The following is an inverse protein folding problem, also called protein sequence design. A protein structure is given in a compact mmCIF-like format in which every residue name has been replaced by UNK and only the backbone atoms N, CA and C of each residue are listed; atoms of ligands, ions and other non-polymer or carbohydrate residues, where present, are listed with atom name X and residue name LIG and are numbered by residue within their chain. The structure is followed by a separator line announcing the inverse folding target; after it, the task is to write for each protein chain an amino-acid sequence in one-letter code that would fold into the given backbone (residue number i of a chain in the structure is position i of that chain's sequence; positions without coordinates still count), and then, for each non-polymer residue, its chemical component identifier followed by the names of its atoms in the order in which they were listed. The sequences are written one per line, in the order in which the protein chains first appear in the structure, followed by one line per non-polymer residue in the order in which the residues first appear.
data_IF_045316020167
#
_entry.id   IF_045316020167
#
_cell.length_a   1.000
_cell.length_b   1.000
_cell.length_c   1.000
_cell.angle_alpha   90.00
_cell.angle_beta   90.00
_cell.angle_gamma   90.00
#
_symmetry.space_group_name_H-M   'P 1'
#
loop_
_entity.id
_entity.type
_entity.pdbx_description
1 polymer ?
#
# COMPACT_ATOMS: atom_id res chain seq x y z
N UNK A 1 70.86 -83.31 -20.69
CA UNK A 1 71.81 -83.70 -20.46
C UNK A 1 72.42 -82.45 -19.70
N UNK A 2 73.11 -82.60 -18.65
CA UNK A 2 73.76 -82.54 -17.48
C UNK A 2 73.80 -80.68 -17.07
N UNK A 3 73.75 -80.69 -15.45
CA UNK A 3 74.23 -80.04 -15.03
C UNK A 3 74.60 -78.54 -15.07
N UNK A 4 74.16 -77.65 -14.54
CA UNK A 4 74.63 -77.56 -12.95
C UNK A 4 74.31 -76.80 -11.91
N UNK A 5 74.29 -77.07 -10.50
CA UNK A 5 74.06 -76.40 -9.18
C UNK A 5 75.08 -75.62 -8.71
N UNK A 6 74.75 -74.30 -7.80
CA UNK A 6 75.84 -74.19 -7.35
C UNK A 6 75.57 -72.09 -7.33
N UNK A 7 75.32 -71.32 -6.24
CA UNK A 7 75.42 -71.65 -4.80
C UNK A 7 74.58 -70.75 -4.20
N UNK A 8 73.95 -71.44 -2.99
CA UNK A 8 73.37 -70.32 -1.69
C UNK A 8 74.29 -69.77 -1.54
N UNK A 9 73.71 -67.97 -1.54
CA UNK A 9 74.26 -67.16 -0.19
C UNK A 9 73.18 -65.51 0.05
N UNK A 10 72.79 -66.34 1.10
CA UNK A 10 71.96 -66.33 2.06
C UNK A 10 71.87 -64.56 2.55
N UNK A 11 71.46 -63.52 2.04
CA UNK A 11 71.33 -61.95 2.57
C UNK A 11 70.22 -61.75 3.19
N UNK A 12 70.32 -61.91 4.92
CA UNK A 12 69.40 -61.20 5.80
C UNK A 12 69.75 -59.77 5.29
N UNK A 13 68.92 -59.16 4.92
CA UNK A 13 68.44 -57.62 4.54
C UNK A 13 66.72 -57.76 5.51
N UNK A 14 67.48 -57.10 6.60
CA UNK A 14 66.70 -56.93 7.53
C UNK A 14 65.93 -55.27 6.68
N UNK A 15 65.36 -54.82 6.46
CA UNK A 15 64.22 -54.39 5.84
C UNK A 15 63.64 -53.59 7.48
N UNK A 16 64.52 -52.12 8.18
CA UNK A 16 63.45 -51.55 8.72
C UNK A 16 62.34 -51.50 7.91
N UNK A 17 60.81 -51.89 8.39
CA UNK A 17 60.23 -50.86 8.26
C UNK A 17 60.08 -49.69 8.76
N UNK A 18 60.00 -49.16 7.69
CA UNK A 18 60.44 -46.98 7.89
C UNK A 18 58.78 -47.08 8.37
N UNK A 19 58.26 -47.42 9.76
CA UNK A 19 56.97 -45.97 9.87
C UNK A 19 57.48 -45.09 9.47
N UNK A 20 57.34 -44.75 8.74
CA UNK A 20 57.42 -43.12 8.42
C UNK A 20 56.45 -42.39 9.48
N UNK A 21 57.17 -42.13 10.46
CA UNK A 21 56.44 -41.76 11.62
C UNK A 21 54.94 -40.27 11.10
N UNK A 22 53.98 -40.96 11.42
CA UNK A 22 52.68 -39.40 10.98
C UNK A 22 53.86 -38.19 12.03
N UNK A 23 54.61 -37.32 11.12
CA UNK A 23 54.86 -36.31 11.74
C UNK A 23 53.62 -35.93 11.89
N UNK A 24 53.74 -35.37 13.69
CA UNK A 24 52.55 -34.40 14.04
C UNK A 24 52.54 -33.12 13.18
N UNK A 25 51.63 -32.79 12.58
CA UNK A 25 51.41 -31.61 11.45
C UNK A 25 51.21 -30.88 12.89
N UNK A 26 52.76 -29.90 12.65
CA UNK A 26 52.48 -28.65 13.32
C UNK A 26 51.25 -27.94 13.14
N UNK A 27 50.23 -28.15 13.73
CA UNK A 27 49.07 -27.17 13.63
C UNK A 27 48.61 -25.83 14.45
N UNK A 28 49.82 -25.35 14.55
CA UNK A 28 49.68 -24.28 14.99
C UNK A 28 50.10 -22.88 14.09
N UNK A 29 50.30 -23.06 12.59
CA UNK A 29 50.73 -22.50 11.22
C UNK A 29 49.73 -22.96 10.26
N UNK A 30 49.64 -21.27 9.78
CA UNK A 30 48.05 -21.74 8.74
C UNK A 30 49.09 -21.66 7.74
N UNK A 31 48.95 -23.05 6.62
CA UNK A 31 50.20 -22.83 5.06
C UNK A 31 50.07 -22.19 4.81
N UNK A 32 49.72 -20.67 4.08
CA UNK A 32 49.89 -20.04 2.79
C UNK A 32 49.59 -18.72 2.77
N UNK A 33 49.69 -18.17 1.91
CA UNK A 33 49.63 -16.41 1.81
C UNK A 33 48.26 -16.09 2.64
N UNK A 34 48.10 -15.22 3.75
CA UNK A 34 47.29 -14.59 3.83
C UNK A 34 45.69 -14.48 2.83
N UNK A 35 45.03 -14.63 2.82
CA UNK A 35 44.12 -13.77 1.94
C UNK A 35 44.12 -12.42 1.78
N UNK A 36 44.02 -12.04 0.71
CA UNK A 36 44.27 -10.22 0.19
C UNK A 36 43.02 -9.79 -0.61
N UNK A 37 41.45 -10.09 0.57
CA UNK A 37 40.71 -9.87 -0.29
C UNK A 37 40.35 -7.87 -0.93
N UNK A 38 39.62 -7.90 -1.67
CA UNK A 38 39.68 -6.50 -2.49
C UNK A 38 38.63 -7.20 -3.36
N UNK A 39 37.53 -6.09 -3.68
CA UNK A 39 36.21 -6.08 -4.40
C UNK A 39 36.03 -4.31 -5.34
N UNK A 40 35.38 -4.83 -6.85
CA UNK A 40 34.36 -3.75 -6.91
C UNK A 40 32.88 -4.12 -7.25
N UNK A 41 32.31 -2.87 -7.28
CA UNK A 41 31.47 -2.72 -7.34
C UNK A 41 30.15 -1.91 -8.41
N UNK A 42 29.72 -2.05 -9.18
CA UNK A 42 28.58 -1.49 -10.18
C UNK A 42 27.45 -1.69 -9.56
N UNK A 43 26.96 -0.34 -9.54
CA UNK A 43 25.65 0.18 -9.34
C UNK A 43 24.82 0.40 -10.63
N UNK A 44 23.54 -0.61 -10.81
CA UNK A 44 22.82 -0.69 -11.92
C UNK A 44 21.75 0.51 -11.45
N UNK A 45 21.66 1.81 -12.05
CA UNK A 45 20.37 2.92 -11.64
C UNK A 45 19.86 3.08 -13.00
N UNK A 46 19.43 1.94 -13.57
CA UNK A 46 18.70 2.44 -14.42
C UNK A 46 16.82 1.22 -14.26
N UNK A 47 17.01 1.16 -12.48
CA UNK A 47 15.85 0.56 -12.56
C UNK A 47 15.83 0.83 -10.99
N UNK A 48 14.64 1.00 -10.24
CA UNK A 48 14.12 0.98 -8.93
C UNK A 48 13.43 -0.01 -8.91
N UNK A 49 13.43 -1.36 -7.48
CA UNK A 49 14.68 -0.88 -6.13
C UNK A 49 16.23 -1.32 -6.82
N UNK A 50 17.38 -0.70 -7.13
CA UNK A 50 18.65 -0.87 -7.50
C UNK A 50 19.27 -1.95 -6.79
N UNK A 51 19.58 -2.58 -8.30
CA UNK A 51 20.70 -4.04 -8.48
C UNK A 51 22.10 -3.12 -8.58
N UNK A 52 23.20 -4.23 -7.72
CA UNK A 52 24.48 -3.65 -7.38
C UNK A 52 24.77 -5.02 -7.80
N UNK A 53 25.77 -4.83 -8.24
CA UNK A 53 26.75 -6.06 -8.91
C UNK A 53 27.82 -6.06 -8.11
N UNK A 54 28.54 -6.70 -7.54
CA UNK A 54 29.92 -7.08 -7.06
C UNK A 54 30.74 -8.15 -7.30
N UNK A 55 31.76 -8.21 -7.44
CA UNK A 55 32.72 -8.80 -8.31
C UNK A 55 34.86 -8.90 -7.62
N UNK A 56 34.26 -10.38 -7.12
CA UNK A 56 35.64 -10.21 -5.78
C UNK A 56 36.53 -10.72 -6.75
N UNK A 57 37.87 -9.59 -6.40
CA UNK A 57 39.24 -9.63 -6.73
C UNK A 57 40.11 -10.34 -5.69
N UNK A 58 39.88 -10.87 -4.65
CA UNK A 58 40.35 -11.44 -3.52
C UNK A 58 41.34 -12.48 -4.22
N UNK A 59 42.53 -12.42 -3.74
CA UNK A 59 44.09 -13.21 -3.94
C UNK A 59 43.98 -14.32 -2.43
N UNK A 60 44.42 -15.48 -3.05
CA UNK A 60 44.87 -16.08 -1.37
C UNK A 60 43.21 -17.12 -0.88
N UNK A 61 42.31 -16.75 -1.50
CA UNK A 61 40.99 -17.17 -0.78
C UNK A 61 40.47 -18.30 -1.35
N UNK A 62 40.07 -19.09 -0.67
CA UNK A 62 38.88 -20.26 -1.05
C UNK A 62 37.48 -19.59 -0.96
N UNK A 63 37.18 -19.05 -0.10
CA UNK A 63 35.29 -19.00 0.05
C UNK A 63 35.99 -17.16 0.35
N UNK A 64 34.78 -16.69 -0.17
CA UNK A 64 34.29 -14.90 -0.13
C UNK A 64 32.90 -15.65 0.38
N UNK A 65 32.66 -14.04 1.46
CA UNK A 65 31.44 -14.12 1.85
C UNK A 65 31.13 -12.20 1.82
N UNK A 66 29.85 -11.97 1.14
CA UNK A 66 29.44 -10.56 1.33
C UNK A 66 28.86 -10.23 2.50
N UNK A 67 28.91 -9.00 3.07
CA UNK A 67 28.15 -8.65 3.98
C UNK A 67 27.38 -6.94 3.03
N UNK A 68 26.45 -7.10 3.16
CA UNK A 68 25.68 -5.86 1.60
C UNK A 68 25.45 -4.50 2.76
N UNK A 69 25.85 -4.56 4.07
CA UNK A 69 25.56 -3.30 5.14
C UNK A 69 23.98 -3.66 5.28
N UNK A 70 23.36 -4.01 4.60
CA UNK A 70 21.43 -3.50 5.17
C UNK A 70 21.66 -5.01 5.81
N UNK A 71 21.95 -6.04 6.72
CA UNK A 71 22.16 -6.90 7.70
C UNK A 71 22.13 -8.45 6.83
N UNK A 72 21.65 -8.25 5.26
CA UNK A 72 22.01 -9.61 4.50
C UNK A 72 23.71 -9.83 4.13
N UNK A 73 23.49 -11.14 4.05
CA UNK A 73 24.54 -11.79 3.11
C UNK A 73 24.94 -11.92 2.04
N UNK A 74 25.33 -12.51 1.01
CA UNK A 74 25.72 -13.12 -0.22
C UNK A 74 27.08 -13.88 -0.18
N UNK A 75 27.16 -14.39 -1.07
CA UNK A 75 28.05 -16.01 -1.92
C UNK A 75 28.36 -15.48 -3.16
N UNK A 76 29.59 -15.69 -3.66
CA UNK A 76 29.91 -15.97 -5.34
C UNK A 76 30.53 -14.84 -5.78
N UNK A 77 30.67 -14.76 -7.04
CA UNK A 77 31.39 -13.95 -7.84
C UNK A 77 31.38 -13.67 -9.56
N UNK A 78 30.51 -13.55 -9.66
CA UNK A 78 29.37 -11.96 -9.33
C UNK A 78 28.86 -12.39 -8.40
N UNK A 79 28.56 -11.31 -7.14
CA UNK A 79 27.33 -11.58 -6.50
C UNK A 79 26.31 -10.52 -6.87
N UNK A 80 24.92 -10.16 -6.84
CA UNK A 80 24.37 -9.14 -7.29
C UNK A 80 23.10 -9.43 -5.62
N UNK A 81 22.92 -8.16 -5.56
CA UNK A 81 21.55 -7.80 -4.27
C UNK A 81 21.20 -6.31 -4.92
N UNK A 82 20.14 -6.30 -3.84
CA UNK A 82 19.03 -5.60 -4.66
C UNK A 82 18.63 -4.99 -3.47
N UNK A 83 18.82 -3.03 -3.35
CA UNK A 83 18.45 -2.41 -2.39
C UNK A 83 17.33 -1.55 -2.61
N UNK A 84 16.04 -1.76 -1.70
CA UNK A 84 14.75 -1.53 -1.83
C UNK A 84 14.94 0.50 -0.86
N UNK A 85 15.53 0.73 -0.41
CA UNK A 85 15.27 1.93 0.11
C UNK A 85 16.67 2.67 -0.35
N UNK A 86 17.03 3.53 -0.83
CA UNK A 86 18.09 4.83 -0.88
C UNK A 86 18.89 5.05 0.15
N UNK A 87 20.11 4.98 0.33
CA UNK A 87 21.04 5.13 1.21
C UNK A 87 22.67 4.69 0.91
N UNK A 88 23.46 5.03 1.83
CA UNK A 88 24.89 4.45 2.11
C UNK A 88 25.15 3.12 2.71
N UNK A 89 25.42 2.37 2.14
CA UNK A 89 25.60 0.88 2.34
C UNK A 89 27.48 0.91 2.69
N UNK A 90 27.44 0.49 4.15
CA UNK A 90 28.52 -0.14 4.22
C UNK A 90 29.32 -1.87 3.79
N UNK A 91 29.91 -2.03 2.76
CA UNK A 91 29.70 -3.20 2.45
C UNK A 91 31.14 -3.44 2.55
N UNK A 92 30.82 -5.22 3.07
CA UNK A 92 32.61 -5.62 3.31
C UNK A 92 32.28 -6.96 2.54
N UNK A 93 33.60 -7.63 1.84
CA UNK A 93 33.95 -9.21 1.60
C UNK A 93 35.08 -9.38 2.49
N UNK A 94 34.44 -10.59 3.09
CA UNK A 94 35.30 -11.57 4.21
C UNK A 94 35.71 -12.86 3.42
N UNK A 95 36.90 -13.30 3.40
CA UNK A 95 37.43 -14.30 2.88
C UNK A 95 38.49 -14.80 3.40
N UNK A 96 38.22 -16.60 2.92
CA UNK A 96 38.99 -17.30 3.89
C UNK A 96 40.00 -17.74 2.88
N UNK A 97 41.12 -18.75 3.19
CA UNK A 97 42.24 -18.84 2.29
C UNK A 97 42.83 -19.92 3.26
N UNK A 98 44.07 -20.69 2.55
CA UNK A 98 44.85 -21.47 3.75
C UNK A 98 45.87 -20.64 5.01
N UNK A 99 45.82 -19.63 4.80
CA UNK A 99 46.28 -18.63 5.41
C UNK A 99 45.90 -18.03 6.66
N UNK A 100 44.22 -18.51 6.46
CA UNK A 100 43.53 -18.21 7.31
C UNK A 100 42.58 -17.19 7.45
N UNK A 101 41.78 -16.06 7.84
CA UNK A 101 40.57 -15.03 7.39
C UNK A 101 41.75 -13.64 7.04
N UNK A 102 40.49 -12.79 6.41
CA UNK A 102 41.05 -11.64 6.46
C UNK A 102 39.68 -10.77 5.69
N UNK A 103 39.39 -9.62 5.86
CA UNK A 103 37.90 -8.80 5.00
C UNK A 103 38.87 -7.83 5.11
N UNK A 104 38.02 -6.91 3.91
CA UNK A 104 38.47 -5.77 3.43
C UNK A 104 37.57 -4.44 4.63
N UNK A 105 38.41 -3.61 4.27
CA UNK A 105 37.40 -2.34 4.95
C UNK A 105 36.10 -2.15 4.76
N UNK A 106 35.32 -1.56 5.44
CA UNK A 106 33.67 -1.37 4.99
C UNK A 106 34.01 -0.21 4.22
N UNK A 107 33.29 -0.74 2.51
CA UNK A 107 33.65 0.37 1.45
C UNK A 107 32.18 0.83 1.38
N UNK A 108 31.79 2.35 1.38
CA UNK A 108 30.48 2.90 0.99
C UNK A 108 30.31 2.48 -0.30
N UNK A 109 29.00 1.73 -0.26
CA UNK A 109 28.15 2.02 -1.63
C UNK A 109 26.94 2.89 -1.62
N UNK A 110 26.60 3.75 -2.26
CA UNK A 110 25.81 4.93 -2.49
C UNK A 110 24.45 4.14 -3.83
N UNK A 111 23.24 3.96 -3.01
CA UNK A 111 22.39 3.92 -3.75
C UNK A 111 21.60 4.85 -4.21
N UNK A 112 21.40 5.72 -5.15
CA UNK A 112 20.82 6.74 -5.24
C UNK A 112 19.26 6.79 -5.42
N UNK A 113 18.57 7.90 -4.45
CA UNK A 113 16.69 8.20 -4.62
C UNK A 113 16.43 7.89 -5.38
N UNK A 114 15.01 6.78 -6.34
CA UNK A 114 14.67 7.64 -7.18
C UNK A 114 13.47 8.91 -6.97
N UNK A 115 13.82 9.29 -5.82
CA UNK A 115 12.59 11.08 -6.12
C UNK A 115 12.78 12.16 -6.32
N UNK A 116 14.59 12.03 -6.72
CA UNK A 116 14.79 12.79 -7.91
C UNK A 116 14.60 12.92 -9.48
N UNK A 117 13.88 11.63 -9.67
CA UNK A 117 12.86 11.79 -11.30
C UNK A 117 11.72 12.18 -11.03
N UNK A 118 11.42 13.02 -11.67
CA UNK A 118 9.54 13.46 -11.64
C UNK A 118 8.99 12.69 -11.73
N UNK A 119 8.92 11.51 -12.80
CA UNK A 119 7.93 10.38 -12.73
C UNK A 119 7.53 9.56 -11.75
N UNK A 120 8.52 9.09 -11.04
CA UNK A 120 8.41 8.20 -9.60
C UNK A 120 8.44 9.40 -8.47
N UNK A 121 8.69 10.20 -8.63
CA UNK A 121 8.17 11.32 -7.71
C UNK A 121 6.81 11.68 -7.70
N UNK A 122 6.08 11.51 -8.62
CA UNK A 122 4.62 12.27 -8.74
C UNK A 122 3.77 10.69 -8.62
N UNK A 123 4.37 9.45 -9.26
CA UNK A 123 3.78 8.19 -8.72
C UNK A 123 3.96 7.87 -7.27
N UNK A 124 4.63 8.62 -6.32
CA UNK A 124 4.34 7.68 -4.96
C UNK A 124 4.28 9.25 -4.03
N UNK A 125 4.74 10.30 -4.34
CA UNK A 125 4.52 11.77 -3.67
C UNK A 125 5.55 11.35 -2.52
N UNK A 126 6.74 12.03 -3.14
CA UNK A 126 8.39 12.19 -2.11
C UNK A 126 7.92 13.30 -1.26
N UNK A 127 8.79 12.83 0.07
CA UNK A 127 8.84 13.94 0.70
C UNK A 127 10.24 14.56 1.20
N UNK A 128 11.04 15.12 0.30
CA UNK A 128 12.38 15.41 0.18
C UNK A 128 12.94 14.15 -1.35
N UNK A 129 13.97 13.68 -0.40
CA UNK A 129 14.18 12.61 -1.19
C UNK A 129 13.84 11.14 -0.76
N UNK A 130 12.82 11.18 0.30
CA UNK A 130 12.33 10.25 0.80
C UNK A 130 10.69 9.76 0.35
N UNK A 131 10.72 8.42 -0.26
CA UNK A 131 9.72 8.29 -1.06
C UNK A 131 8.51 8.29 0.10
N UNK A 132 7.01 8.61 -0.06
CA UNK A 132 5.85 8.07 0.66
C UNK A 132 4.84 7.69 0.01
N UNK A 133 4.13 6.84 0.22
CA UNK A 133 2.77 6.46 -0.06
C UNK A 133 1.93 7.37 -0.83
N UNK A 134 1.41 7.22 -1.59
CA UNK A 134 0.40 7.89 -2.39
C UNK A 134 -0.85 7.03 -2.95
N UNK A 135 -1.94 7.44 -2.71
CA UNK A 135 -2.86 6.97 -3.14
C UNK A 135 -3.80 7.65 -4.24
N UNK A 136 -4.22 6.88 -5.32
CA UNK A 136 -4.63 6.93 -6.58
C UNK A 136 -5.81 6.85 -6.96
N UNK A 137 -7.28 7.47 -7.39
CA UNK A 137 -7.81 6.42 -7.67
C UNK A 137 -8.43 7.38 -9.69
N UNK A 138 -9.39 6.30 -9.99
CA UNK A 138 -10.04 6.96 -11.14
C UNK A 138 -10.52 8.45 -11.20
N UNK A 139 -9.90 8.91 -12.69
CA UNK A 139 -10.70 10.02 -12.77
C UNK A 139 -12.17 9.95 -13.45
N UNK A 140 -12.85 10.90 -12.83
CA UNK A 140 -14.28 10.81 -13.28
C UNK A 140 -14.43 12.05 -14.35
N UNK A 141 -13.47 12.26 -15.10
CA UNK A 141 -13.37 13.37 -16.27
C UNK A 141 -13.49 12.20 -17.41
N UNK A 142 -14.18 12.74 -18.58
CA UNK A 142 -14.29 12.23 -19.68
C UNK A 142 -13.05 11.97 -20.57
N UNK A 143 -12.76 10.81 -21.01
CA UNK A 143 -11.63 10.26 -21.49
C UNK A 143 -10.69 9.87 -20.31
N UNK A 144 -10.67 9.26 -19.19
CA UNK A 144 -10.07 8.95 -17.80
C UNK A 144 -9.47 7.35 -18.17
N UNK A 145 -10.61 6.13 -19.13
CA UNK A 145 -10.12 5.19 -20.09
C UNK A 145 -10.10 5.36 -21.57
N UNK A 146 -9.23 5.21 -22.56
CA UNK A 146 -9.10 5.05 -23.31
C UNK A 146 -8.59 3.91 -23.97
N UNK A 147 -9.50 3.05 -25.15
CA UNK A 147 -8.56 1.79 -25.74
C UNK A 147 -8.08 2.74 -26.78
N UNK A 148 -7.17 2.07 -27.05
CA UNK A 148 -6.45 2.67 -28.43
C UNK A 148 -5.85 1.59 -29.42
N UNK A 149 -5.90 1.91 -30.67
CA UNK A 149 -5.23 0.79 -31.44
C UNK A 149 -3.84 1.03 -31.51
N UNK A 150 -3.51 -0.05 -32.86
CA UNK A 150 -1.65 -0.11 -32.70
C UNK A 150 -1.29 1.43 -32.82
N UNK A 151 -2.10 2.08 -33.86
CA UNK A 151 -1.65 3.51 -34.30
C UNK A 151 -1.85 4.48 -33.74
N UNK A 152 -2.09 4.36 -32.31
CA UNK A 152 -2.53 5.23 -31.21
C UNK A 152 -3.88 5.94 -31.59
N UNK A 153 -4.46 5.25 -32.51
CA UNK A 153 -6.18 5.88 -32.88
C UNK A 153 -6.76 5.74 -31.70
N UNK A 154 -7.83 6.42 -31.06
CA UNK A 154 -8.77 6.04 -29.73
C UNK A 154 -9.75 5.21 -30.55
N UNK A 155 -10.10 4.26 -30.30
CA UNK A 155 -11.16 2.94 -30.58
C UNK A 155 -12.80 3.18 -29.64
N UNK A 156 -12.26 3.69 -28.67
CA UNK A 156 -13.41 4.08 -27.36
C UNK A 156 -12.80 4.61 -26.21
N UNK A 157 -13.42 5.80 -25.86
CA UNK A 157 -13.24 6.19 -24.36
C UNK A 157 -14.24 6.57 -23.46
N UNK A 158 -13.90 6.58 -22.40
CA UNK A 158 -14.93 6.68 -21.15
C UNK A 158 -15.79 8.51 -21.54
N UNK A 159 -16.91 8.22 -21.07
CA UNK A 159 -17.69 9.25 -21.00
C UNK A 159 -17.10 10.28 -19.72
N UNK A 160 -17.71 11.53 -19.58
CA UNK A 160 -17.55 11.75 -18.03
C UNK A 160 -18.17 11.69 -17.18
N UNK A 161 -18.14 11.42 -15.79
CA UNK A 161 -19.06 11.06 -14.83
C UNK A 161 -19.54 9.71 -14.85
N UNK A 162 -18.92 9.28 -15.83
CA UNK A 162 -19.76 7.63 -16.37
C UNK A 162 -18.78 6.03 -15.58
N UNK A 163 -18.02 6.38 -14.99
CA UNK A 163 -17.27 5.56 -14.06
C UNK A 163 -18.55 4.75 -13.45
N UNK A 164 -18.89 3.61 -13.46
CA UNK A 164 -19.87 3.01 -12.40
C UNK A 164 -19.12 3.23 -10.82
N UNK A 165 -19.93 3.48 -10.49
CA UNK A 165 -19.93 3.57 -9.02
C UNK A 165 -18.93 2.65 -8.13
N UNK A 166 -18.61 1.83 -8.55
CA UNK A 166 -17.59 0.54 -8.13
C UNK A 166 -16.27 0.80 -8.55
N UNK A 167 -16.16 1.48 -9.72
CA UNK A 167 -14.56 2.24 -10.23
C UNK A 167 -14.22 3.66 -9.64
N UNK A 168 -15.32 4.03 -8.85
CA UNK A 168 -15.05 5.34 -8.56
C UNK A 168 -14.90 5.53 -7.01
N UNK A 169 -14.40 4.63 -6.05
CA UNK A 169 -13.39 4.23 -5.04
C UNK A 169 -12.62 3.14 -4.97
N UNK A 170 -12.49 2.61 -6.32
CA UNK A 170 -10.90 1.67 -6.64
C UNK A 170 -9.82 2.54 -6.34
N UNK A 171 -9.12 2.56 -5.47
CA UNK A 171 -7.80 2.96 -4.63
C UNK A 171 -6.47 2.25 -5.28
N UNK A 172 -5.65 2.99 -5.77
CA UNK A 172 -4.13 2.21 -6.08
C UNK A 172 -3.14 2.96 -5.48
N UNK A 173 -2.43 2.45 -4.38
CA UNK A 173 -1.35 3.21 -4.13
C UNK A 173 -0.02 2.26 -4.14
N UNK A 174 0.63 3.37 -4.63
CA UNK A 174 1.87 3.18 -4.52
C UNK A 174 2.84 3.30 -3.62
N UNK A 175 3.57 2.74 -3.41
CA UNK A 175 4.78 2.50 -2.12
C UNK A 175 6.07 2.85 -2.61
N UNK A 176 7.38 3.99 -2.49
CA UNK A 176 8.50 3.39 -2.75
C UNK A 176 9.46 2.90 -2.09
N UNK A 177 8.87 3.26 -0.76
CA UNK A 177 9.81 2.37 0.37
C UNK A 177 9.57 0.51 0.68
N UNK A 178 9.15 -0.10 -0.06
CA UNK A 178 8.54 -1.48 -0.39
C UNK A 178 8.25 -1.61 -1.86
N UNK A 179 8.21 -0.94 -2.76
CA UNK A 179 8.32 -0.90 -4.08
C UNK A 179 6.83 -1.51 -4.21
N UNK A 180 5.69 -1.52 -3.52
CA UNK A 180 4.09 -2.18 -3.41
C UNK A 180 3.82 -1.15 -4.60
N UNK A 181 2.87 -1.87 -4.76
CA UNK A 181 1.41 -1.21 -5.59
C UNK A 181 0.51 -2.18 -5.06
N UNK A 182 -0.50 -1.49 -4.21
CA UNK A 182 -1.84 -2.12 -3.23
C UNK A 182 -2.93 -1.85 -4.35
N UNK A 183 -4.02 -2.54 -4.21
CA UNK A 183 -5.26 -2.15 -5.02
C UNK A 183 -6.12 -2.67 -3.97
N UNK A 184 -7.39 -1.51 -3.82
CA UNK A 184 -8.53 -2.34 -3.17
C UNK A 184 -10.07 -1.66 -3.87
N UNK A 185 -11.03 -2.77 -4.77
CA UNK A 185 -12.02 -2.37 -4.68
C UNK A 185 -12.94 -2.90 -4.35
N UNK A 186 -13.69 -1.49 -3.55
CA UNK A 186 -15.01 -1.97 -2.40
C UNK A 186 -16.23 -2.35 -3.55
N UNK A 187 -17.24 -2.68 -2.90
CA UNK A 187 -17.94 -4.11 -3.42
C UNK A 187 -19.50 -3.21 -3.81
N UNK A 188 -19.17 -2.49 -5.08
CA UNK A 188 -20.81 -1.90 -5.76
C UNK A 188 -21.04 -2.67 -6.98
N UNK A 189 -19.99 -3.55 -7.62
CA UNK A 189 -20.79 -4.30 -8.42
C UNK A 189 -20.13 -5.47 -9.12
N UNK A 190 -19.44 -6.01 -8.02
CA UNK A 190 -19.12 -7.30 -8.28
C UNK A 190 -18.05 -7.49 -6.65
N UNK A 191 -17.53 -9.42 -6.17
CA UNK A 191 -16.73 -9.12 -5.02
C UNK A 191 -15.77 -8.27 -5.22
N UNK A 192 -15.50 -7.97 -3.59
CA UNK A 192 -14.39 -7.76 -3.26
C UNK A 192 -13.14 -8.12 -3.57
N UNK A 193 -12.17 -6.94 -4.02
CA UNK A 193 -10.35 -7.85 -4.34
C UNK A 193 -9.81 -6.74 -3.85
N UNK A 194 -8.54 -7.10 -3.62
CA UNK A 194 -7.75 -6.59 -2.79
C UNK A 194 -6.41 -7.09 -3.06
N UNK A 195 -5.16 -7.06 -3.56
CA UNK A 195 -3.94 -7.30 -4.05
C UNK A 195 -3.15 -6.46 -4.13
N UNK A 196 -1.83 -6.74 -3.69
CA UNK A 196 -0.53 -6.00 -3.89
C UNK A 196 0.49 -6.98 -4.19
N UNK A 197 0.94 -6.12 -5.44
CA UNK A 197 1.94 -6.39 -5.89
C UNK A 197 3.50 -5.65 -5.95
N UNK A 198 4.82 -6.28 -5.71
CA UNK A 198 5.95 -5.27 -6.21
C UNK A 198 6.16 -5.19 -7.66
N UNK A 199 6.63 -3.56 -7.78
CA UNK A 199 7.07 -3.22 -9.08
C UNK A 199 8.38 -2.61 -9.12
N UNK A 200 9.19 -2.70 -10.33
CA UNK A 200 10.38 -1.96 -10.74
C UNK A 200 9.95 -1.24 -11.14
N UNK A 201 10.13 -0.29 -11.04
CA UNK A 201 9.98 1.47 -11.66
C UNK A 201 11.21 1.56 -12.38
N UNK A 202 11.36 2.07 -14.05
CA UNK A 202 12.29 1.65 -14.95
C UNK A 202 12.15 3.68 -15.02
N UNK A 203 13.13 4.42 -14.81
CA UNK A 203 13.32 5.94 -15.71
C UNK A 203 13.93 6.08 -16.83
N UNK A 204 13.12 6.44 -17.27
CA UNK A 204 13.72 7.01 -18.90
C UNK A 204 14.53 8.00 -19.36
N UNK A 205 15.20 7.80 -19.99
CA UNK A 205 16.52 9.30 -20.00
C UNK A 205 15.62 10.48 -20.44
N UNK A 206 14.61 10.13 -21.28
CA UNK A 206 13.89 11.84 -21.38
C UNK A 206 12.33 11.62 -21.52
N UNK A 207 11.66 10.77 -20.79
CA UNK A 207 10.30 10.36 -20.48
C UNK A 207 10.29 10.06 -18.94
N UNK A 208 8.88 10.01 -18.41
CA UNK A 208 8.54 9.54 -16.97
C UNK A 208 8.77 8.07 -16.60
N UNK A 209 9.42 7.23 -17.38
CA UNK A 209 9.54 5.88 -17.27
C UNK A 209 9.03 5.40 -17.11
N UNK A 210 8.94 4.02 -16.77
CA UNK A 210 7.60 2.92 -17.01
C UNK A 210 7.95 2.35 -15.35
N UNK A 211 6.50 1.94 -14.96
CA UNK A 211 6.43 0.55 -14.43
C UNK A 211 6.25 -1.12 -14.96
N UNK A 212 6.93 -1.48 -13.70
CA UNK A 212 6.71 -3.27 -14.23
C UNK A 212 6.35 -3.93 -13.39
N UNK A 213 5.31 -4.30 -12.89
CA UNK A 213 4.35 -5.19 -12.02
C UNK A 213 5.22 -6.55 -11.91
N UNK A 214 4.83 -6.88 -11.08
CA UNK A 214 5.67 -8.29 -10.89
C UNK A 214 4.60 -9.51 -11.27
N UNK A 215 3.01 -9.26 -10.67
CA UNK A 215 1.92 -10.16 -10.66
C UNK A 215 1.03 -9.50 -11.64
N UNK A 216 0.38 -10.37 -12.89
CA UNK A 216 -0.49 -10.15 -14.18
C UNK A 216 -1.79 -9.35 -13.57
N UNK A 217 -2.11 -10.15 -12.22
CA UNK A 217 -3.76 -9.74 -11.47
C UNK A 217 -3.90 -8.62 -10.80
N UNK A 218 -2.66 -7.31 -10.79
CA UNK A 218 -2.55 -6.55 -9.73
C UNK A 218 -3.42 -5.04 -10.44
N UNK A 219 -3.36 -4.82 -11.48
CA UNK A 219 -3.83 -3.89 -12.35
C UNK A 219 -4.98 -3.56 -12.92
N UNK A 220 -6.04 -3.31 -12.63
CA UNK A 220 -7.39 -2.94 -13.18
C UNK A 220 -8.07 -4.22 -13.84
N UNK A 221 -8.75 -5.36 -13.14
CA UNK A 221 -10.09 -5.37 -13.83
C UNK A 221 -9.94 -6.22 -15.35
N UNK A 222 -9.00 -6.45 -16.15
CA UNK A 222 -9.29 -7.10 -17.38
C UNK A 222 -7.76 -8.26 -16.91
N UNK A 223 -8.00 -9.58 -17.56
CA UNK A 223 -7.06 -10.32 -17.35
C UNK A 223 -5.75 -9.66 -18.52
N UNK A 224 -4.97 -8.80 -18.18
CA UNK A 224 -4.22 -8.20 -18.98
C UNK A 224 -3.12 -8.90 -19.65
N UNK A 225 -3.43 -9.15 -20.93
CA UNK A 225 -2.10 -10.03 -21.26
C UNK A 225 -1.07 -8.24 -21.65
N UNK A 226 -1.01 -7.42 -20.82
CA UNK A 226 -0.03 -6.42 -21.08
C UNK A 226 1.40 -7.10 -21.27
N UNK A 227 2.20 -6.94 -22.64
CA UNK A 227 3.47 -7.51 -23.12
C UNK A 227 4.48 -7.00 -21.42
N UNK A 228 4.83 -8.48 -20.68
CA UNK A 228 5.50 -8.02 -19.86
C UNK A 228 5.33 -7.04 -18.50
N UNK A 229 3.88 -7.11 -18.41
CA UNK A 229 3.33 -6.43 -17.09
C UNK A 229 3.83 -5.31 -16.94
N UNK A 230 4.42 -4.47 -18.21
CA UNK A 230 4.92 -3.39 -18.58
C UNK A 230 3.78 -1.96 -18.93
N UNK A 231 4.17 -0.91 -18.20
CA UNK A 231 3.29 0.08 -18.21
C UNK A 231 3.64 1.29 -18.17
N UNK A 232 3.88 2.47 -19.31
CA UNK A 232 4.24 3.16 -19.64
C UNK A 232 3.79 4.69 -18.31
N UNK A 233 4.60 5.38 -18.32
CA UNK A 233 3.95 7.11 -17.64
C UNK A 233 3.98 7.91 -18.72
N UNK A 234 2.58 8.39 -19.21
CA UNK A 234 2.71 9.02 -20.23
C UNK A 234 2.55 10.21 -19.52
N UNK A 235 1.49 10.50 -18.18
CA UNK A 235 1.77 11.77 -18.09
C UNK A 235 1.85 11.96 -16.14
N UNK A 236 2.43 12.68 -15.51
CA UNK A 236 2.78 12.34 -14.08
C UNK A 236 2.88 13.89 -13.30
N UNK A 237 1.93 13.92 -12.29
CA UNK A 237 1.91 15.39 -11.82
C UNK A 237 1.57 14.94 -10.14
N UNK A 238 1.39 16.30 -9.48
CA UNK A 238 0.72 16.33 -8.73
C UNK A 238 -0.92 15.95 -7.99
N UNK A 239 -1.33 15.92 -9.29
CA UNK A 239 -2.74 15.72 -9.73
C UNK A 239 -3.43 15.19 -10.52
N UNK A 240 -2.34 14.55 -11.43
CA UNK A 240 -3.33 13.52 -12.48
C UNK A 240 -1.37 12.68 -12.80
N UNK A 241 -2.55 11.25 -12.97
CA UNK A 241 -1.21 10.20 -13.50
C UNK A 241 -1.86 9.41 -14.27
N UNK A 242 -1.16 9.43 -15.55
CA UNK A 242 -1.94 8.79 -17.10
C UNK A 242 -0.80 7.50 -17.27
N UNK A 243 -1.12 6.10 -16.91
CA UNK A 243 -0.71 5.28 -17.45
C UNK A 243 -1.07 4.50 -18.42
N UNK A 244 -0.61 4.00 -19.60
CA UNK A 244 -0.15 3.11 -20.88
C UNK A 244 -0.03 1.88 -20.51
N UNK A 245 -0.86 0.86 -20.89
CA UNK A 245 -0.49 -0.43 -21.23
C UNK A 245 -0.85 -0.58 -22.55
N UNK A 246 0.60 -1.41 -23.26
CA UNK A 246 0.53 -2.12 -24.57
C UNK A 246 0.09 -3.86 -24.26
N UNK A 247 -0.90 -4.29 -25.36
CA UNK A 247 -1.10 -5.73 -25.24
C UNK A 247 -0.59 -6.11 -26.51
N UNK A 248 -0.18 -7.51 -26.43
CA UNK A 248 0.71 -8.59 -27.50
C UNK A 248 0.63 -8.01 -28.49
N UNK A 249 -0.62 -7.71 -28.80
CA UNK A 249 -1.30 -7.34 -30.57
C UNK A 249 -1.37 -5.88 -30.70
N UNK A 250 -0.12 -5.21 -29.96
CA UNK A 250 -0.25 -3.67 -30.09
C UNK A 250 -0.99 -2.56 -29.68
N UNK A 251 -2.42 -3.48 -29.62
CA UNK A 251 -3.87 -2.41 -28.81
C UNK A 251 -3.38 -1.82 -27.15
N UNK A 252 -3.36 -1.05 -27.12
CA UNK A 252 -3.31 0.35 -25.67
C UNK A 252 -4.40 0.47 -25.32
N UNK A 253 -4.25 0.37 -23.39
CA UNK A 253 -5.38 1.16 -22.93
C UNK A 253 -4.73 1.77 -21.99
N UNK A 254 -4.97 3.42 -21.81
CA UNK A 254 -4.39 4.56 -21.39
C UNK A 254 -5.77 4.70 -19.90
N UNK A 255 -5.11 4.66 -18.69
CA UNK A 255 -5.79 5.23 -17.64
C UNK A 255 -5.54 6.30 -17.06
N UNK A 256 -6.46 7.26 -16.90
CA UNK A 256 -6.16 8.37 -15.78
C UNK A 256 -6.83 8.29 -14.72
N UNK A 257 -5.28 8.72 -13.59
CA UNK A 257 -5.70 8.51 -12.29
C UNK A 257 -5.33 9.56 -11.68
N UNK A 258 -6.60 10.23 -10.70
CA UNK A 258 -6.24 11.36 -9.91
C UNK A 258 -5.99 11.20 -8.33
N UNK A 259 -5.06 11.95 -7.50
CA UNK A 259 -5.08 11.24 -6.03
C UNK A 259 -6.62 11.59 -5.48
N UNK A 260 -6.55 10.23 -4.47
CA UNK A 260 -7.76 9.73 -3.97
C UNK A 260 -7.99 11.34 -2.82
N UNK A 261 -8.79 11.98 -2.63
CA UNK A 261 -9.42 12.64 -1.57
C UNK A 261 -10.50 12.06 -0.64
N UNK A 262 -10.11 11.34 0.43
CA UNK A 262 -10.89 10.87 1.41
C UNK A 262 -12.39 11.69 1.61
N UNK A 263 -12.10 13.28 1.81
CA UNK A 263 -13.27 14.15 2.15
C UNK A 263 -14.17 14.14 1.28
N UNK A 264 -13.55 14.30 -0.02
CA UNK A 264 -14.77 14.45 -1.36
C UNK A 264 -15.53 13.42 -1.55
N UNK A 265 -14.54 12.17 -1.42
CA UNK A 265 -15.44 10.80 -1.63
C UNK A 265 -16.40 10.26 -0.52
N UNK A 266 -15.92 10.88 0.51
CA UNK A 266 -17.43 10.70 1.95
C UNK A 266 -18.21 11.40 1.61
N UNK A 267 -18.16 12.75 1.22
CA UNK A 267 -18.96 13.09 0.93
C UNK A 267 -19.86 13.25 -0.40
N UNK A 268 -19.51 12.62 -1.29
CA UNK A 268 -20.06 11.63 -2.42
C UNK A 268 -20.88 10.82 -2.05
N UNK A 269 -20.25 9.94 -1.41
CA UNK A 269 -20.89 8.88 -0.76
C UNK A 269 -22.29 9.04 0.43
N UNK A 270 -22.12 10.49 0.97
CA UNK A 270 -23.19 10.54 1.87
C UNK A 270 -24.31 11.22 0.81
N UNK A 271 -23.92 12.52 -0.38
CA UNK A 271 -25.02 12.86 -0.90
C UNK A 271 -25.22 11.82 -2.30
N UNK A 272 -24.75 10.75 -2.19
CA UNK A 272 -24.80 10.14 -3.42
C UNK A 272 -24.55 10.98 -4.73
N UNK A 273 -23.83 11.70 -4.83
CA UNK A 273 -23.44 12.67 -5.63
C UNK A 273 -24.24 13.66 -6.30
N UNK A 274 -25.58 14.02 -5.77
CA UNK A 274 -26.68 15.08 -5.49
C UNK A 274 -27.32 15.23 -4.19
N UNK A 275 -27.84 14.47 -4.41
CA UNK A 275 -28.78 14.56 -3.09
C UNK A 275 -29.19 12.46 -2.58
N UNK A 276 -28.85 12.78 -1.55
CA UNK A 276 -29.51 10.75 -1.06
C UNK A 276 -29.35 10.92 0.41
N UNK A 277 -30.65 10.26 0.85
CA UNK A 277 -31.66 10.16 2.17
C UNK A 277 -31.38 9.01 2.49
N UNK A 278 -30.90 8.79 3.61
CA UNK A 278 -30.50 7.72 4.76
C UNK A 278 -31.71 7.97 6.00
N UNK A 279 -32.05 6.65 6.41
CA UNK A 279 -32.70 6.22 7.48
C UNK A 279 -32.21 5.84 8.76
N UNK A 280 -32.26 5.81 9.75
CA UNK A 280 -31.88 4.86 11.19
C UNK A 280 -32.44 3.16 10.84
N UNK A 281 -31.21 2.58 10.32
CA UNK A 281 -30.83 0.89 10.61
C UNK A 281 -31.65 0.30 11.86
N UNK A 282 -33.15 0.33 11.67
CA UNK A 282 -34.12 -0.39 12.52
C UNK A 282 -34.26 -1.56 12.62
N UNK A 283 -33.11 -2.54 11.31
CA UNK A 283 -32.93 -3.89 10.87
C UNK A 283 -31.35 -4.69 11.83
N UNK A 284 -30.75 -3.45 12.52
CA UNK A 284 -29.53 -3.88 13.15
C UNK A 284 -29.55 -3.87 14.79
N UNK A 285 -28.73 -4.67 15.51
CA UNK A 285 -28.49 -4.38 17.00
C UNK A 285 -27.93 -2.84 17.06
N UNK A 286 -27.87 -2.46 17.85
CA UNK A 286 -27.30 -0.87 18.72
C UNK A 286 -27.42 0.04 17.99
N UNK A 287 -28.56 0.10 17.03
CA UNK A 287 -28.97 1.33 15.70
C UNK A 287 -27.93 2.75 16.50
N UNK A 288 -28.37 3.15 17.74
CA UNK A 288 -27.85 4.17 18.59
C UNK A 288 -27.12 3.79 19.52
N UNK A 289 -26.27 4.39 20.00
CA UNK A 289 -25.05 3.88 21.03
C UNK A 289 -25.08 5.07 22.10
N UNK A 290 -24.79 5.33 22.86
CA UNK A 290 -24.63 6.47 23.63
C UNK A 290 -23.33 6.32 24.43
N UNK A 291 -22.51 7.20 24.79
CA UNK A 291 -21.23 7.04 25.80
C UNK A 291 -20.15 8.45 25.65
N UNK A 292 -19.11 7.72 26.21
CA UNK A 292 -17.74 8.86 25.86
C UNK A 292 -17.39 8.54 23.95
N UNK A 293 -16.53 9.20 24.00
CA UNK A 293 -14.67 9.00 22.98
C UNK A 293 -14.60 7.35 22.90
N UNK A 294 -14.09 7.59 23.83
CA UNK A 294 -13.26 6.09 24.15
C UNK A 294 -14.20 5.08 24.21
N UNK A 295 -15.33 5.06 24.78
CA UNK A 295 -16.29 4.03 24.87
C UNK A 295 -17.58 4.43 24.63
N UNK A 296 -18.13 4.41 23.42
CA UNK A 296 -19.57 4.95 22.57
C UNK A 296 -20.61 4.72 22.87
N UNK A 297 -20.07 3.39 24.11
CA UNK A 297 -21.55 2.39 24.49
C UNK A 297 -21.85 2.42 26.11
N UNK A 298 -20.76 3.17 26.55
CA UNK A 298 -20.88 3.25 27.92
C UNK A 298 -22.21 3.93 28.89
N UNK A 299 -22.62 4.92 28.17
CA UNK A 299 -24.06 5.38 28.71
C UNK A 299 -25.04 4.38 28.34
N UNK A 300 -25.20 4.25 26.99
CA UNK A 300 -26.06 3.36 25.89
C UNK A 300 -25.78 2.52 25.42
N UNK A 301 -25.61 0.90 25.71
CA UNK A 301 -25.14 0.03 24.52
C UNK A 301 -26.04 -0.26 23.52
N UNK A 302 -27.23 0.49 23.26
CA UNK A 302 -28.14 0.01 21.91
C UNK A 302 -28.84 -0.68 22.36
N UNK A 303 -30.37 -1.02 21.72
CA UNK A 303 -31.49 -1.69 21.53
C UNK A 303 -31.16 -2.85 20.67
N UNK A 304 -32.19 -3.38 20.56
CA UNK A 304 -32.44 -4.79 20.01
C UNK A 304 -32.62 -4.25 18.43
N UNK A 305 -32.70 -5.17 17.85
CA UNK A 305 -33.27 -5.26 16.08
C UNK A 305 -34.73 -5.23 16.48
N UNK A 306 -35.17 -3.71 15.70
CA UNK A 306 -36.63 -3.04 15.59
C UNK A 306 -36.64 -2.50 16.71
N UNK A 307 -36.14 -2.52 17.68
CA UNK A 307 -36.52 -1.58 18.98
C UNK A 307 -36.52 0.16 19.15
N UNK A 308 -36.67 0.41 17.75
CA UNK A 308 -36.80 2.06 17.90
C UNK A 308 -37.61 2.14 17.60
N UNK A 309 -38.50 3.16 18.21
CA UNK A 309 -39.77 3.86 18.36
C UNK A 309 -39.87 4.18 16.91
N UNK A 310 -41.77 4.19 17.05
CA UNK A 310 -42.01 4.26 15.50
C UNK A 310 -41.79 5.72 14.81
N UNK A 311 -41.44 6.97 15.59
CA UNK A 311 -40.90 8.12 15.58
C UNK A 311 -39.66 8.43 15.64
N UNK A 312 -39.01 7.40 15.16
CA UNK A 312 -37.43 7.67 15.08
C UNK A 312 -37.12 6.74 13.75
N UNK A 313 -37.66 5.42 13.58
CA UNK A 313 -37.76 4.54 12.40
C UNK A 313 -37.97 4.89 11.12
N UNK A 314 -39.19 5.69 10.92
CA UNK A 314 -39.20 6.18 9.52
C UNK A 314 -38.50 7.76 9.32
N UNK A 315 -38.16 8.28 10.40
CA UNK A 315 -37.36 9.33 10.03
C UNK A 315 -36.44 9.58 8.90
N UNK A 316 -36.32 10.73 7.80
CA UNK A 316 -35.21 10.67 6.85
C UNK A 316 -34.38 11.73 6.80
N UNK A 317 -33.40 11.65 6.82
CA UNK A 317 -31.60 12.27 7.03
C UNK A 317 -31.32 12.65 5.13
N UNK A 318 -31.84 13.04 4.81
CA UNK A 318 -31.19 13.77 3.55
C UNK A 318 -30.34 15.12 3.38
N UNK A 319 -29.04 14.79 2.52
CA UNK A 319 -27.54 15.25 2.29
C UNK A 319 -27.62 15.80 1.26
N UNK A 320 -27.53 16.66 0.58
CA UNK A 320 -27.51 17.64 -0.62
C UNK A 320 -25.99 17.99 -0.94
N UNK A 321 -25.55 18.12 -2.25
CA UNK A 321 -23.92 18.14 -2.81
C UNK A 321 -23.68 19.58 -2.42
N UNK A 322 -24.98 20.50 -2.74
CA UNK A 322 -25.18 21.60 -2.34
C UNK A 322 -25.12 22.10 -0.59
N UNK A 323 -24.67 21.16 0.03
CA UNK A 323 -24.24 21.40 1.29
C UNK A 323 -25.67 21.80 2.38
N UNK A 324 -27.03 21.07 1.81
CA UNK A 324 -28.40 21.25 2.79
C UNK A 324 -28.72 20.15 3.23
N UNK A 325 -28.72 20.15 4.31
CA UNK A 325 -29.24 19.07 4.99
C UNK A 325 -30.89 19.12 5.48
N UNK A 326 -31.38 18.10 4.93
CA UNK A 326 -33.09 18.20 5.84
C UNK A 326 -33.46 16.99 6.51
N UNK A 327 -33.61 17.43 7.36
CA UNK A 327 -34.51 15.94 8.58
C UNK A 327 -36.21 16.37 8.15
N UNK A 328 -36.48 15.03 8.06
CA UNK A 328 -38.04 14.72 7.64
C UNK A 328 -38.67 13.76 8.91
N UNK A 329 -39.35 14.22 9.78
CA UNK A 329 -39.71 13.18 10.93
C UNK A 329 -40.92 12.64 10.83
N UNK A 330 -41.53 12.72 9.29
CA UNK A 330 -42.55 12.24 8.75
C UNK A 330 -43.95 12.35 10.01
N UNK A 331 -44.25 11.33 10.58
CA UNK A 331 -45.59 11.47 11.64
C UNK A 331 -45.12 11.89 12.27
N UNK A 332 -44.28 11.47 13.47
CA UNK A 332 -43.74 12.14 14.55
C UNK A 332 -41.99 12.46 14.73
N UNK A 333 -42.35 13.25 15.77
CA UNK A 333 -40.71 13.60 15.92
C UNK A 333 -40.50 12.96 17.60
N UNK A 334 -39.34 12.11 17.54
CA UNK A 334 -38.40 11.85 18.86
C UNK A 334 -38.36 12.53 19.78
N UNK A 335 -38.37 12.95 21.12
CA UNK A 335 -38.00 13.79 22.23
C UNK A 335 -36.48 13.42 22.94
N UNK A 336 -36.04 13.90 22.77
CA UNK A 336 -34.57 13.35 23.97
C UNK A 336 -34.68 14.04 25.44
N UNK A 337 -34.50 13.16 26.16
CA UNK A 337 -34.74 13.22 27.43
C UNK A 337 -36.11 12.95 28.34
N UNK A 338 -37.10 12.15 27.01
CA UNK A 338 -38.39 11.64 27.84
C UNK A 338 -38.08 10.22 26.87
N UNK A 339 -37.84 9.01 27.02
CA UNK A 339 -37.19 8.11 26.34
C UNK A 339 -38.93 7.41 25.87
N UNK A 340 -39.20 7.21 24.72
CA UNK A 340 -40.28 6.87 24.38
C UNK A 340 -41.47 7.70 24.09
N UNK A 341 -41.58 9.02 24.23
CA UNK A 341 -42.52 9.85 24.29
C UNK A 341 -42.25 10.67 22.68
N UNK A 342 -43.21 10.27 22.05
CA UNK A 342 -43.52 10.65 20.39
C UNK A 342 -44.27 12.03 20.83
N UNK A 343 -43.75 13.20 20.07
CA UNK A 343 -44.69 14.25 19.48
C UNK A 343 -44.93 14.74 18.10
N UNK A 344 -45.54 15.43 18.03
CA UNK A 344 -46.00 16.51 16.74
C UNK A 344 -45.01 16.00 15.89
N UNK A 345 -44.80 15.73 14.65
CA UNK A 345 -43.60 16.07 13.43
C UNK A 345 -43.22 17.79 13.34
N UNK A 346 -41.74 17.80 13.64
CA UNK A 346 -41.10 18.38 13.10
C UNK A 346 -40.17 18.48 12.01
N UNK A 347 -40.15 18.86 10.78
CA UNK A 347 -38.86 18.65 9.86
C UNK A 347 -38.26 19.96 9.39
N UNK A 348 -37.17 19.95 9.30
CA UNK A 348 -36.29 20.92 9.27
C UNK A 348 -35.19 20.91 8.26
N UNK A 349 -34.34 22.40 7.95
CA UNK A 349 -33.59 22.26 7.06
C UNK A 349 -31.99 23.28 7.43
N UNK A 350 -31.34 22.52 7.44
CA UNK A 350 -29.87 23.34 7.68
C UNK A 350 -28.76 23.48 7.05
N UNK A 351 -28.23 24.12 6.43
CA UNK A 351 -26.95 24.61 5.50
C UNK A 351 -26.35 23.61 6.71
N UNK A 352 -25.18 23.03 5.88
CA UNK A 352 -23.72 22.46 6.73
C UNK A 352 -22.56 22.39 6.09
N UNK A 353 -21.22 22.80 6.99
CA UNK A 353 -20.14 23.36 6.37
C UNK A 353 -19.24 21.43 6.66
N UNK A 354 -18.67 21.03 5.45
CA UNK A 354 -18.27 19.62 5.30
C UNK A 354 -16.81 19.80 5.22
N UNK A 355 -15.92 18.89 5.85
CA UNK A 355 -14.53 18.70 5.71
C UNK A 355 -13.88 17.77 6.40
N UNK A 356 -12.63 17.27 6.85
CA UNK A 356 -11.63 16.37 7.24
C UNK A 356 -12.65 16.00 8.82
N UNK A 357 -12.24 15.21 9.50
CA UNK A 357 -12.79 15.16 10.87
C UNK A 357 -11.74 15.51 12.05
N UNK A 358 -12.21 16.02 12.83
CA UNK A 358 -11.45 16.30 14.13
C UNK A 358 -11.62 15.29 15.47
N UNK A 359 -10.64 14.43 15.48
CA UNK A 359 -10.73 13.42 15.81
C UNK A 359 -10.84 12.09 15.37
N UNK A 360 -11.73 10.81 16.03
CA UNK A 360 -11.81 9.89 14.85
C UNK A 360 -13.03 9.86 14.19
N UNK A 361 -13.00 10.27 12.67
CA UNK A 361 -13.51 9.84 11.47
C UNK A 361 -13.22 10.21 10.21
N UNK A 362 -13.63 9.52 9.18
CA UNK A 362 -13.63 9.78 7.78
C UNK A 362 -13.74 11.40 7.27
N UNK A 363 -14.43 11.76 8.13
CA UNK A 363 -14.85 13.20 7.61
C UNK A 363 -15.84 13.85 8.41
N UNK A 364 -16.31 14.97 8.83
CA UNK A 364 -17.40 15.75 9.21
C UNK A 364 -18.42 17.00 8.49
N UNK A 365 -19.48 16.52 9.35
CA UNK A 365 -20.45 18.03 8.98
C UNK A 365 -20.58 18.79 10.02
N UNK A 366 -20.53 19.90 10.12
CA UNK A 366 -21.12 21.15 11.23
C UNK A 366 -22.17 21.84 10.85
N UNK A 367 -23.87 21.64 11.09
CA UNK A 367 -24.77 22.03 11.25
C UNK A 367 -24.89 23.81 11.36
N UNK A 368 -25.41 24.09 10.43
CA UNK A 368 -25.40 25.94 10.86
C UNK A 368 -26.12 26.01 11.70
N UNK A 369 -27.38 25.70 11.88
CA UNK A 369 -28.48 25.77 13.02
C UNK A 369 -28.83 24.50 14.53
N UNK A 370 -29.18 24.90 15.54
CA UNK A 370 -29.77 24.59 16.45
C UNK A 370 -31.26 23.79 15.79
N UNK A 371 -30.95 22.78 16.99
CA UNK A 371 -32.94 21.37 17.06
C UNK A 371 -32.84 21.29 15.87
N UNK A 372 -31.70 20.78 14.72
CA UNK A 372 -32.04 20.69 13.23
C UNK A 372 -31.97 18.80 12.97
N UNK A 373 -31.05 18.24 13.53
CA UNK A 373 -31.00 16.94 13.32
C UNK A 373 -31.39 15.76 13.79
N UNK A 374 -31.85 15.17 14.91
CA UNK A 374 -32.94 14.71 15.42
C UNK A 374 -33.94 15.48 16.85
N UNK A 375 -35.25 15.20 16.53
CA UNK A 375 -35.60 15.27 17.15
C UNK A 375 -35.66 16.54 18.76
N UNK A 376 -34.75 17.43 18.37
CA UNK A 376 -35.02 18.38 19.82
C UNK A 376 -33.31 18.20 20.65
N UNK A 377 -32.75 16.88 20.00
CA UNK A 377 -31.17 17.13 20.75
C UNK A 377 -30.03 16.99 19.78
N UNK A 378 -29.92 18.16 19.07
CA UNK A 378 -28.16 18.04 18.33
C UNK A 378 -26.82 17.85 19.39
N UNK A 379 -26.29 17.21 18.97
CA UNK A 379 -24.97 17.11 19.19
C UNK A 379 -24.66 18.78 19.33
N UNK A 380 -24.35 19.33 21.11
CA UNK A 380 -23.70 20.41 21.88
C UNK A 380 -22.88 21.23 20.80
N UNK A 381 -22.04 20.90 20.12
CA UNK A 381 -21.04 21.60 19.18
C UNK A 381 -21.87 21.69 17.70
N UNK A 382 -22.65 21.11 17.72
CA UNK A 382 -23.73 20.91 16.13
C UNK A 382 -22.28 19.51 15.22
N UNK A 383 -21.28 19.33 15.81
CA UNK A 383 -20.83 18.71 14.97
C UNK A 383 -21.23 16.67 14.68
N UNK A 384 -20.42 16.36 13.40
CA UNK A 384 -21.20 15.13 13.48
C UNK A 384 -20.32 14.83 12.31
N UNK A 385 -19.83 13.70 12.94
CA UNK A 385 -18.41 12.57 12.39
C UNK A 385 -18.95 11.45 11.39
N UNK A 386 -18.42 11.35 10.77
CA UNK A 386 -18.64 10.17 9.60
C UNK A 386 -17.75 9.22 10.10
N UNK A 387 -18.34 7.97 11.16
CA UNK A 387 -17.37 7.39 11.42
C UNK A 387 -16.80 5.97 10.46
N UNK A 388 -17.37 5.36 9.81
CA UNK A 388 -17.48 4.81 8.54
C UNK A 388 -19.17 5.07 7.66
N UNK A 389 -18.65 4.83 6.20
CA UNK A 389 -19.24 4.95 4.92
C UNK A 389 -19.50 4.12 3.96
N UNK A 390 -20.62 3.58 3.17
CA UNK A 390 -20.42 3.40 1.62
C UNK A 390 -21.92 3.33 1.13
N UNK A 391 -21.95 3.30 -0.22
CA UNK A 391 -23.33 3.27 -1.22
C UNK A 391 -24.56 3.02 -0.16
N UNK A 392 -24.59 1.79 0.70
CA UNK A 392 -25.57 1.95 1.47
C UNK A 392 -25.58 2.22 2.60
N UNK A 393 -24.67 2.22 3.45
CA UNK A 393 -24.70 1.73 4.97
C UNK A 393 -24.04 3.21 5.47
N UNK A 394 -23.80 3.43 6.84
CA UNK A 394 -23.40 4.46 7.59
C UNK A 394 -22.99 4.86 9.06
N UNK A 395 -21.91 5.39 9.43
CA UNK A 395 -21.86 5.35 11.06
C UNK A 395 -21.56 6.55 11.11
N UNK A 396 -23.01 7.74 12.09
CA UNK A 396 -22.55 8.85 12.18
C UNK A 396 -22.51 8.84 13.65
N UNK A 397 -21.72 9.60 14.38
CA UNK A 397 -21.05 10.01 15.57
C UNK A 397 -22.00 11.69 15.56
N UNK A 398 -22.79 12.25 16.50
CA UNK A 398 -22.63 13.53 16.91
C UNK A 398 -22.28 13.65 17.88
N UNK A 399 -21.32 14.67 18.16
CA UNK A 399 -20.66 15.59 19.13
C UNK A 399 -19.35 15.08 18.94
N UNK A 400 -18.32 15.79 19.11
CA UNK A 400 -16.97 15.90 19.18
C UNK A 400 -16.87 15.27 20.28
N UNK A 401 -17.08 14.46 21.52
CA UNK A 401 -16.68 14.05 22.61
C UNK A 401 -15.35 14.92 23.25
N UNK A 402 -15.05 16.30 23.16
CA UNK A 402 -14.10 16.79 23.90
C UNK A 402 -14.83 17.20 24.99
N UNK A 403 -13.58 17.47 25.98
CA UNK A 403 -14.22 17.17 27.87
C UNK A 403 -14.61 16.66 28.21
N UNK A 404 -14.77 15.31 27.96
CA UNK A 404 -15.35 13.94 28.41
C UNK A 404 -17.29 13.92 27.78
N UNK A 405 -17.30 14.71 26.75
CA UNK A 405 -18.12 15.31 26.76
C UNK A 405 -18.98 13.59 25.73
N UNK A 406 -20.36 13.93 26.15
CA UNK A 406 -21.23 12.55 25.22
C UNK A 406 -21.33 12.32 23.93
N UNK A 407 -21.13 11.28 23.32
CA UNK A 407 -21.31 10.59 21.71
C UNK A 407 -22.59 9.86 21.76
N UNK A 408 -23.19 10.38 20.17
CA UNK A 408 -23.98 9.41 19.66
C UNK A 408 -23.56 8.66 18.66
N UNK A 409 -23.78 7.61 18.65
CA UNK A 409 -23.38 6.68 16.94
C UNK A 409 -24.73 6.46 16.96
N UNK A 410 -24.90 6.58 15.61
CA UNK A 410 -26.28 6.05 14.88
C UNK A 410 -25.77 5.39 13.78
N UNK A 411 -26.33 4.39 13.36
CA UNK A 411 -26.26 3.51 11.97
C UNK A 411 -27.49 3.37 11.10
N UNK A 412 -27.35 4.09 10.00
CA UNK A 412 -27.83 4.44 8.86
C UNK A 412 -27.93 3.86 8.08
N UNK A 413 -29.22 3.26 7.53
CA UNK A 413 -29.00 3.21 5.81
C UNK A 413 -29.38 3.76 4.78
N UNK A 414 -29.21 3.77 3.38
CA UNK A 414 -29.29 4.19 2.51
C UNK A 414 -30.91 4.04 2.12
N UNK A 415 -32.06 5.39 2.01
CA UNK A 415 -33.60 4.64 1.82
C UNK A 415 -33.63 4.21 0.45
#
# INVERSE_FOLDING_TARGET
MKHTWTKAAWVLLTSPLLFTACEKEDHGKLEGGLPAPSFSSAVNATQFPVTVTFTDNSQNAFVTQWEFGDGTIGKGSPATHTYNTPGTYKVRLNASGKGGFSATPQTDVIVPSACSNAGFSALVGCQGSAPSARVWTFSAAAGAIKRLDANNNVTSSSAANALPSCQADDQFTFSGTSFTMTYAANNICGSEKAGSSPFVYKPSGSGLGQIVLSTADAFIGENVAVTSQTYDIIEASSTILRLRGTLANGTKTEVTLVPFDAVTRVKQLLTGGTQKTWVLDNKVEQTITVGTEADPKQYYPGGAVGALPACQADDEFTFSAANEYKYDAKAETFVAGSPGSCQAARSTTSAFTFGPADGTGLAQFVLSKTGTFIGITDAPDLNYRIISITDKNMVLRAGSGKNNGTVFDMKLVAK
#
